data_IF_782841478333
#
_entry.id   IF_782841478333
#
_cell.length_a   1.000
_cell.length_b   1.000
_cell.length_c   1.000
_cell.angle_alpha   90.00
_cell.angle_beta   90.00
_cell.angle_gamma   90.00
#
_symmetry.space_group_name_H-M   'P 1'
#
loop_
_entity.id
_entity.type
_entity.pdbx_description
1 polymer ?
#
# COMPACT_ATOMS: atom_id res chain seq x y z
N UNK A 1 -33.19 4.86 0.61
CA UNK A 1 -31.88 4.94 0.03
C UNK A 1 -31.33 4.83 0.68
N UNK A 2 -30.51 3.79 0.60
CA UNK A 2 -29.06 3.32 2.06
C UNK A 2 -28.08 4.16 1.64
N UNK A 3 -27.63 4.97 2.61
CA UNK A 3 -26.04 5.56 2.79
C UNK A 3 -24.64 4.76 3.31
N UNK A 4 -24.05 4.50 2.31
CA UNK A 4 -22.36 4.02 2.49
C UNK A 4 -21.62 5.33 2.60
N UNK A 5 -20.62 5.41 3.65
CA UNK A 5 -19.95 5.61 3.72
C UNK A 5 -18.13 4.88 3.53
N UNK A 6 -17.66 5.12 2.43
CA UNK A 6 -16.13 4.20 1.72
C UNK A 6 -15.14 5.51 2.03
N UNK A 7 -13.93 4.94 2.90
CA UNK A 7 -12.41 5.68 2.94
C UNK A 7 -11.88 5.05 1.84
N UNK A 8 -11.25 5.87 1.22
CA UNK A 8 -10.10 4.80 -0.21
C UNK A 8 -9.02 5.80 -0.37
N UNK A 9 -7.66 4.69 0.00
CA UNK A 9 -6.42 5.36 -0.02
C UNK A 9 -6.35 4.79 -1.49
N UNK A 10 -5.53 6.25 -2.15
CA UNK A 10 -5.64 5.41 -3.77
C UNK A 10 -3.71 4.85 -3.58
N UNK A 11 -3.88 3.78 -4.40
CA UNK A 11 -2.66 3.97 -4.72
C UNK A 11 -2.01 4.55 -6.33
N UNK A 12 -0.92 5.16 -5.74
CA UNK A 12 -0.22 6.60 -6.56
C UNK A 12 -0.39 6.36 -8.25
N UNK A 13 -0.07 4.79 -8.78
CA UNK A 13 0.17 4.58 -10.13
C UNK A 13 -1.16 4.41 -10.69
N UNK A 14 -1.76 3.97 -9.44
CA UNK A 14 -3.51 3.40 -10.43
C UNK A 14 -4.46 4.23 -9.90
N UNK A 15 -4.13 5.66 -9.76
CA UNK A 15 -5.45 6.43 -9.09
C UNK A 15 -6.63 7.04 -10.15
N UNK A 16 -5.84 6.84 -11.73
CA UNK A 16 -7.29 7.02 -12.66
C UNK A 16 -8.36 5.98 -12.51
N UNK A 17 -7.42 4.69 -12.64
CA UNK A 17 -8.48 3.68 -12.67
C UNK A 17 -9.30 3.05 -11.20
N UNK A 18 -8.81 3.75 -10.42
CA UNK A 18 -9.30 3.35 -9.03
C UNK A 18 -10.73 4.55 -8.95
N UNK A 19 -10.19 5.47 -9.47
CA UNK A 19 -11.68 6.93 -9.68
C UNK A 19 -12.78 6.49 -10.72
N UNK A 20 -12.19 6.08 -12.41
CA UNK A 20 -13.54 5.25 -12.82
C UNK A 20 -14.15 4.42 -12.26
N UNK A 21 -13.30 2.61 -11.77
CA UNK A 21 -13.76 2.14 -11.23
C UNK A 21 -14.89 2.61 -10.31
N UNK A 22 -14.20 3.54 -9.02
CA UNK A 22 -15.36 3.61 -7.96
C UNK A 22 -16.63 4.49 -8.42
N UNK A 23 -16.41 5.54 -9.83
CA UNK A 23 -17.23 6.70 -10.30
C UNK A 23 -18.26 5.72 -10.67
N UNK A 24 -18.14 4.37 -11.63
CA UNK A 24 -18.86 3.08 -11.97
C UNK A 24 -19.72 2.44 -10.46
N UNK A 25 -18.61 2.36 -9.99
CA UNK A 25 -19.44 1.51 -8.33
C UNK A 25 -20.60 2.17 -8.34
N UNK A 26 -20.34 3.56 -7.93
CA UNK A 26 -21.18 4.50 -7.39
C UNK A 26 -22.63 4.52 -8.29
N UNK A 27 -22.34 4.68 -9.80
CA UNK A 27 -23.36 4.69 -10.17
C UNK A 27 -23.95 3.36 -10.53
N UNK A 28 -23.82 2.59 -10.17
CA UNK A 28 -24.62 0.76 -10.67
C UNK A 28 -25.29 0.84 -9.10
N UNK A 29 -24.34 1.12 -7.77
CA UNK A 29 -24.93 1.20 -6.59
C UNK A 29 -26.53 2.12 -6.33
N UNK A 30 -26.35 3.19 -7.15
CA UNK A 30 -27.61 4.33 -6.86
C UNK A 30 -28.83 3.67 -8.10
N UNK A 31 -28.32 3.05 -8.69
CA UNK A 31 -29.61 2.19 -9.40
C UNK A 31 -30.31 1.22 -8.21
N UNK A 32 -29.94 0.46 -7.70
CA UNK A 32 -30.25 -0.31 -6.69
C UNK A 32 -30.21 0.43 -5.07
N UNK A 33 -30.93 1.99 -5.24
CA UNK A 33 -31.57 2.99 -4.29
C UNK A 33 -29.90 2.87 -3.08
N UNK A 34 -28.81 2.61 -3.28
CA UNK A 34 -27.81 2.70 -2.56
C UNK A 34 -26.76 4.60 -3.18
N UNK A 35 -26.75 5.20 -1.98
CA UNK A 35 -26.04 6.13 -2.10
C UNK A 35 -24.63 6.21 -1.60
N UNK A 36 -23.18 5.93 -2.26
CA UNK A 36 -22.08 5.42 -2.51
C UNK A 36 -21.42 6.96 -1.89
N UNK A 37 -20.81 7.50 -0.91
CA UNK A 37 -20.19 8.04 -0.70
C UNK A 37 -18.42 8.10 -0.67
N UNK A 38 -17.80 8.41 -1.18
CA UNK A 38 -16.42 8.38 -1.51
C UNK A 38 -15.60 9.37 -1.00
N UNK A 39 -14.84 8.87 0.34
CA UNK A 39 -13.85 10.13 0.65
C UNK A 39 -12.41 9.65 0.36
N UNK A 40 -11.81 10.13 -0.50
CA UNK A 40 -10.22 9.87 -1.23
C UNK A 40 -9.25 10.48 -0.27
N UNK A 41 -8.29 9.49 -0.16
CA UNK A 41 -6.86 9.87 0.81
C UNK A 41 -5.42 9.76 -0.17
N UNK A 42 -4.19 9.62 0.77
CA UNK A 42 -2.95 9.34 -0.02
C UNK A 42 -2.72 10.81 -0.67
N UNK A 43 -1.97 10.46 -1.81
CA UNK A 43 -1.73 11.34 -2.77
C UNK A 43 -2.20 12.36 -3.93
N UNK A 44 -2.42 13.36 -3.74
CA UNK A 44 -2.67 14.89 -3.75
C UNK A 44 -4.04 14.92 -3.33
N UNK A 45 -4.21 14.43 -2.31
CA UNK A 45 -4.90 14.99 -1.06
C UNK A 45 -4.77 15.99 0.33
N UNK A 46 -5.13 16.70 0.75
CA UNK A 46 -4.76 16.97 1.75
C UNK A 46 -4.07 16.48 3.01
N UNK A 47 -4.45 15.22 3.44
CA UNK A 47 -4.25 14.48 4.63
C UNK A 47 -3.81 13.42 3.90
N UNK A 48 -3.35 12.76 5.15
CA UNK A 48 -3.31 10.78 4.74
C UNK A 48 -4.71 10.52 5.68
N UNK A 49 -4.86 9.32 5.45
CA UNK A 49 -6.27 8.62 6.11
C UNK A 49 -6.21 8.27 7.49
N UNK A 50 -4.95 7.89 8.32
CA UNK A 50 -4.65 7.62 9.31
C UNK A 50 -4.52 9.15 10.63
N UNK A 51 -3.85 9.84 9.36
CA UNK A 51 -3.97 11.43 10.25
C UNK A 51 -5.53 11.86 10.53
N UNK A 52 -6.28 12.05 9.66
CA UNK A 52 -7.57 12.36 9.37
C UNK A 52 -8.22 11.27 11.09
N UNK A 53 -8.22 9.52 10.62
CA UNK A 53 -8.75 8.95 11.44
C UNK A 53 -8.01 8.91 12.99
N UNK A 54 -6.67 9.41 13.13
CA UNK A 54 -6.42 10.06 14.31
C UNK A 54 -7.05 11.06 15.10
N UNK A 55 -7.59 11.83 14.69
CA UNK A 55 -8.54 12.83 15.41
C UNK A 55 -9.58 12.63 16.47
N UNK A 56 -9.50 13.42 17.75
CA UNK A 56 -11.20 12.90 18.28
C UNK A 56 -12.37 12.86 17.52
N UNK A 57 -12.47 13.95 16.61
CA UNK A 57 -14.08 14.74 15.65
C UNK A 57 -14.18 13.43 14.83
N UNK A 58 -12.85 12.90 13.94
CA UNK A 58 -12.68 11.61 12.99
C UNK A 58 -14.24 11.24 13.10
N UNK A 59 -14.98 11.11 11.66
CA UNK A 59 -15.95 10.31 10.94
C UNK A 59 -15.26 9.20 10.98
N UNK A 60 -15.45 7.96 11.75
CA UNK A 60 -15.82 6.39 11.38
C UNK A 60 -16.42 5.79 9.89
N UNK A 61 -15.63 5.47 8.54
CA UNK A 61 -16.54 5.04 7.74
C UNK A 61 -17.08 3.76 7.90
N UNK A 62 -18.45 3.70 6.81
CA UNK A 62 -18.68 2.13 6.77
C UNK A 62 -17.36 0.82 5.97
N UNK A 63 -16.71 1.61 5.52
CA UNK A 63 -15.97 0.82 4.50
C UNK A 63 -14.46 1.38 4.86
N UNK A 64 -13.62 0.64 4.59
CA UNK A 64 -11.99 1.35 4.50
C UNK A 64 -11.59 0.72 3.37
N UNK A 65 -10.85 0.87 2.35
CA UNK A 65 -9.49 0.33 1.62
C UNK A 65 -8.23 1.22 1.65
N UNK A 66 -7.68 0.91 1.80
CA UNK A 66 -6.76 1.44 2.43
C UNK A 66 -4.74 0.39 2.46
N UNK A 67 -3.37 0.91 2.04
CA UNK A 67 -2.63 0.86 2.48
C UNK A 67 -1.65 1.83 3.21
N UNK A 68 -2.89 2.78 3.53
CA UNK A 68 -2.00 3.44 4.83
C UNK A 68 -2.17 2.44 5.80
N UNK A 69 -1.06 1.95 6.28
CA UNK A 69 -0.67 1.04 7.37
C UNK A 69 -0.79 1.80 8.69
N UNK A 70 -0.91 2.47 8.91
CA UNK A 70 -0.74 3.15 10.15
C UNK A 70 -2.37 3.03 10.90
N UNK A 71 -3.60 3.01 9.56
CA UNK A 71 -4.51 2.73 10.24
C UNK A 71 -5.09 1.68 10.46
N UNK A 72 -4.56 0.60 10.20
CA UNK A 72 -4.35 -0.97 11.17
C UNK A 72 -3.35 -1.30 12.19
N UNK A 73 -2.10 -0.48 11.97
CA UNK A 73 -1.03 -0.47 13.18
C UNK A 73 -1.13 -0.15 14.23
N UNK A 74 -1.64 1.22 14.38
CA UNK A 74 -1.89 2.62 15.26
C UNK A 74 -2.71 1.65 16.27
N UNK A 75 -2.35 1.86 17.05
CA UNK A 75 -3.43 1.06 18.35
C UNK A 75 -4.34 1.95 19.02
N UNK A 76 -3.94 3.11 18.97
CA UNK A 76 -5.19 4.62 18.83
C UNK A 76 -5.89 5.21 17.95
N UNK A 77 -5.59 4.13 16.95
CA UNK A 77 -6.35 4.91 15.58
C UNK A 77 -7.31 3.59 15.07
N UNK A 78 -6.91 2.25 15.47
CA UNK A 78 -7.55 0.99 15.11
C UNK A 78 -8.44 0.55 15.87
N UNK A 79 -8.43 0.53 17.42
CA UNK A 79 -8.99 0.38 18.58
C UNK A 79 -10.46 1.17 18.66
N UNK A 80 -10.15 2.24 17.91
CA UNK A 80 -11.66 3.20 17.49
C UNK A 80 -12.82 2.47 16.43
N UNK A 81 -12.23 1.43 16.24
CA UNK A 81 -13.14 0.58 14.77
C UNK A 81 -12.83 -0.89 15.25
N UNK A 82 -12.30 -1.34 15.50
CA UNK A 82 -11.95 -2.88 15.62
C UNK A 82 -13.33 -3.47 16.24
N UNK A 83 -13.68 -3.07 17.49
CA UNK A 83 -14.82 -3.59 18.11
C UNK A 83 -16.23 -4.20 17.10
N UNK A 84 -16.05 -3.09 16.10
CA UNK A 84 -17.04 -3.04 15.20
C UNK A 84 -17.53 -3.67 13.99
N UNK A 85 -15.94 -3.87 13.61
CA UNK A 85 -15.35 -4.61 12.61
C UNK A 85 -16.41 -6.28 11.94
N UNK A 86 -16.67 -6.48 10.83
CA UNK A 86 -17.28 -7.61 10.51
C UNK A 86 -16.08 -8.87 10.29
N UNK A 87 -16.14 -9.96 10.85
CA UNK A 87 -14.97 -11.44 10.83
C UNK A 87 -14.70 -10.93 9.54
N UNK A 88 -13.81 -10.99 8.66
CA UNK A 88 -12.80 -11.12 7.10
C UNK A 88 -14.00 -12.73 6.66
N UNK A 89 -14.06 -13.59 7.33
CA UNK A 89 -14.14 -14.63 6.90
C UNK A 89 -15.57 -14.51 6.47
N UNK A 90 -16.38 -13.68 7.11
CA UNK A 90 -18.19 -13.46 6.92
C UNK A 90 -18.29 -13.14 5.32
N UNK A 91 -17.18 -12.61 4.81
CA UNK A 91 -16.99 -12.22 3.37
C UNK A 91 -16.31 -12.77 2.24
N UNK A 92 -16.76 -12.32 1.40
CA UNK A 92 -16.34 -13.07 -0.40
C UNK A 92 -15.33 -13.97 -0.34
N UNK A 93 -15.32 -15.04 -0.70
CA UNK A 93 -14.30 -15.73 -0.42
C UNK A 93 -13.03 -14.77 -1.60
N UNK A 94 -11.99 -14.86 -1.11
CA UNK A 94 -10.93 -14.08 -1.88
C UNK A 94 -10.34 -15.33 -3.01
N UNK A 95 -10.17 -14.68 -4.36
CA UNK A 95 -9.51 -15.97 -5.14
C UNK A 95 -7.91 -16.23 -4.64
N UNK A 96 -8.23 -17.34 -3.97
CA UNK A 96 -6.38 -18.14 -3.39
C UNK A 96 -5.35 -17.59 -3.97
N UNK A 97 -4.26 -16.74 -3.20
CA UNK A 97 -3.40 -16.03 -4.01
C UNK A 97 -2.13 -15.88 -2.39
N UNK A 98 -1.13 -17.19 -2.85
CA UNK A 98 0.19 -16.88 -2.16
C UNK A 98 0.95 -15.10 -1.73
N UNK A 99 0.21 -14.27 -2.42
CA UNK A 99 1.28 -12.63 -2.09
C UNK A 99 -0.15 -12.56 -1.08
N UNK A 100 -1.25 -12.50 -1.24
CA UNK A 100 -2.19 -12.17 -0.54
C UNK A 100 -2.30 -13.56 1.27
N UNK A 101 -1.90 -14.28 0.92
CA UNK A 101 -2.12 -14.96 1.82
C UNK A 101 -0.71 -14.76 2.87
N UNK A 102 0.21 -14.03 2.03
CA UNK A 102 1.90 -13.94 2.88
C UNK A 102 1.24 -12.02 3.88
N UNK A 103 0.44 -11.61 3.60
CA UNK A 103 -0.20 -10.60 4.07
C UNK A 103 -1.47 -10.37 5.05
N UNK A 104 -2.03 -11.87 5.10
CA UNK A 104 -3.00 -11.63 6.20
C UNK A 104 -2.44 -11.25 7.27
N UNK A 105 -3.59 -10.88 7.76
CA UNK A 105 -3.41 -10.05 9.46
C UNK A 105 -4.46 -10.35 10.26
N UNK A 106 -5.11 -10.75 11.31
CA UNK A 106 -6.11 -10.99 11.86
C UNK A 106 -7.50 -11.87 11.18
N UNK A 107 -8.40 -11.61 11.84
CA UNK A 107 -9.52 -12.11 11.16
C UNK A 107 -10.67 -10.88 10.76
N UNK A 108 -10.26 -9.80 10.76
CA UNK A 108 -11.53 -8.38 10.83
C UNK A 108 -10.75 -7.61 8.97
N UNK A 109 -9.27 -8.18 8.65
CA UNK A 109 -8.88 -7.34 7.42
C UNK A 109 -8.73 -8.34 6.64
N UNK A 110 -9.44 -7.86 5.90
CA UNK A 110 -8.86 -8.80 4.06
C UNK A 110 -8.37 -7.82 2.93
N UNK A 111 -7.21 -8.90 2.85
CA UNK A 111 -6.01 -8.01 2.04
C UNK A 111 -6.78 -8.17 0.95
N UNK A 112 -7.15 -6.64 0.64
CA UNK A 112 -7.36 -6.33 -0.94
C UNK A 112 -6.48 -6.33 -2.13
N UNK A 113 -5.35 -6.14 -1.88
CA UNK A 113 -3.96 -6.08 -2.70
C UNK A 113 -2.46 -6.06 -1.79
N UNK A 114 -2.13 -6.83 -2.42
CA UNK A 114 -0.53 -7.14 -1.85
C UNK A 114 0.34 -6.29 -2.95
N UNK A 115 0.99 -5.46 -3.08
CA UNK A 115 1.80 -4.62 -3.85
C UNK A 115 3.28 -4.66 -3.86
N UNK A 116 4.20 -5.57 -4.54
CA UNK A 116 5.14 -6.37 -4.58
C UNK A 116 6.16 -5.25 -4.83
N UNK A 117 7.43 -4.48 -3.54
CA UNK A 117 8.46 -3.79 -4.54
C UNK A 117 9.24 -4.70 -4.62
N UNK A 118 9.87 -3.97 -6.06
CA UNK A 118 10.96 -4.96 -7.14
C UNK A 118 11.77 -3.86 -7.08
N UNK A 119 13.36 -4.44 -7.72
CA UNK A 119 14.40 -3.36 -8.45
C UNK A 119 14.64 -3.21 -9.27
N UNK A 120 14.09 -1.89 -9.96
CA UNK A 120 14.02 -1.05 -11.13
C UNK A 120 15.78 -0.75 -11.32
N UNK A 121 16.42 -1.74 -11.72
CA UNK A 121 17.88 -1.37 -12.14
C UNK A 121 18.76 -0.96 -13.69
N UNK A 122 19.36 -0.71 -13.48
CA UNK A 122 20.22 -0.55 -15.18
C UNK A 122 21.98 -1.78 -14.88
N UNK A 123 22.10 -2.32 -13.50
CA UNK A 123 22.83 -3.04 -13.80
C UNK A 123 22.49 -4.79 -12.71
N UNK A 124 22.21 -5.51 -13.97
CA UNK A 124 21.60 -6.96 -13.68
C UNK A 124 22.37 -7.53 -12.38
N UNK A 125 23.66 -7.80 -12.67
CA UNK A 125 24.67 -8.22 -11.79
C UNK A 125 24.74 -7.86 -10.39
N UNK A 126 24.36 -6.60 -10.01
CA UNK A 126 24.53 -6.02 -8.58
C UNK A 126 23.10 -7.15 -7.86
N UNK A 127 21.98 -6.69 -8.71
CA UNK A 127 20.92 -7.30 -7.80
C UNK A 127 20.94 -8.53 -7.58
N UNK A 128 21.78 -9.28 -8.13
CA UNK A 128 21.92 -10.70 -7.92
C UNK A 128 22.70 -11.23 -6.87
N UNK A 129 23.78 -10.06 -5.98
CA UNK A 129 24.86 -10.04 -5.51
C UNK A 129 24.12 -9.37 -3.79
N UNK A 130 23.49 -8.10 -4.04
CA UNK A 130 23.46 -7.42 -2.89
C UNK A 130 21.83 -7.74 -2.24
N UNK A 131 22.20 -8.10 -0.51
CA UNK A 131 20.75 -8.45 0.08
C UNK A 131 20.29 -6.99 0.73
N UNK A 132 19.13 -6.98 0.61
CA UNK A 132 18.51 -5.54 0.98
C UNK A 132 19.04 -4.69 2.15
N UNK A 133 19.37 -5.21 3.20
CA UNK A 133 19.84 -4.06 3.91
C UNK A 133 21.63 -3.55 3.41
N UNK A 134 22.22 -4.60 2.78
CA UNK A 134 23.62 -4.43 2.37
C UNK A 134 24.06 -3.26 1.26
N UNK A 135 22.48 -2.71 0.46
CA UNK A 135 22.78 -1.61 -0.25
C UNK A 135 23.28 -0.58 0.14
N UNK A 136 23.97 -0.13 -1.16
CA UNK A 136 24.96 1.61 -1.03
C UNK A 136 24.34 2.40 -2.36
N UNK A 137 23.43 3.75 -2.06
CA UNK A 137 23.04 4.43 -3.20
C UNK A 137 21.78 3.95 -3.66
N UNK A 138 20.90 2.42 -2.81
CA UNK A 138 19.52 2.48 -3.29
C UNK A 138 18.60 3.25 -3.52
N UNK A 139 17.75 3.76 -4.64
CA UNK A 139 16.95 4.36 -4.27
C UNK A 139 15.95 3.65 -4.04
N UNK A 140 14.88 4.72 -2.98
CA UNK A 140 13.20 4.53 -2.90
C UNK A 140 12.69 5.61 -2.43
N UNK A 141 11.41 5.31 -2.39
CA UNK A 141 10.55 6.73 -2.19
C UNK A 141 9.15 6.30 -1.08
N UNK A 142 8.53 7.38 -0.99
CA UNK A 142 7.25 7.36 -0.47
C UNK A 142 7.80 7.40 1.26
N UNK A 143 8.29 8.26 1.69
CA UNK A 143 8.71 8.78 3.10
C UNK A 143 7.49 8.96 3.65
N UNK A 144 6.47 9.71 3.04
CA UNK A 144 5.06 9.90 3.62
C UNK A 144 3.97 9.28 3.20
N UNK A 145 4.50 7.92 2.89
CA UNK A 145 3.79 6.63 2.38
C UNK A 145 4.31 4.96 3.15
N UNK A 146 3.48 4.08 2.42
CA UNK A 146 3.85 2.59 3.46
C UNK A 146 4.74 1.90 2.64
N UNK A 147 5.49 2.68 1.49
CA UNK A 147 6.37 2.04 0.98
C UNK A 147 7.81 2.31 1.48
N UNK A 148 8.22 3.38 2.00
CA UNK A 148 9.71 3.55 2.94
C UNK A 148 9.21 2.61 3.92
N UNK A 149 8.03 3.05 4.71
CA UNK A 149 7.98 2.51 6.27
C UNK A 149 7.83 0.96 5.56
N UNK A 150 7.11 0.48 4.77
CA UNK A 150 7.17 -1.25 4.72
C UNK A 150 8.32 -1.56 4.97
N UNK A 151 9.46 -0.79 3.78
CA UNK A 151 11.07 -1.43 3.84
C UNK A 151 11.46 -1.75 5.13
N UNK A 152 11.61 -0.39 5.91
CA UNK A 152 12.33 0.19 6.95
C UNK A 152 11.95 -1.24 8.10
N UNK A 153 10.44 -1.33 8.32
CA UNK A 153 9.96 -2.38 9.21
C UNK A 153 10.82 -3.81 8.77
N UNK A 154 10.39 -4.46 7.54
CA UNK A 154 10.69 -5.34 7.42
C UNK A 154 12.40 -5.76 7.65
N UNK A 155 13.36 -4.87 6.95
CA UNK A 155 14.51 -4.57 7.02
C UNK A 155 15.03 -4.68 8.83
N UNK A 156 14.34 -3.87 10.00
CA UNK A 156 14.51 -4.06 11.11
C UNK A 156 13.88 -5.31 11.51
N UNK A 157 12.91 -5.74 11.28
CA UNK A 157 12.79 -6.89 11.75
C UNK A 157 13.14 -8.35 11.35
N UNK A 158 13.83 -8.14 10.01
CA UNK A 158 14.35 -9.36 9.10
C UNK A 158 16.41 -9.60 10.59
N UNK A 159 17.04 -8.08 10.22
CA UNK A 159 18.25 -7.96 10.28
C UNK A 159 18.59 -6.58 11.50
N UNK A 160 17.70 -6.46 12.25
CA UNK A 160 17.63 -5.27 13.47
C UNK A 160 17.95 -3.77 12.94
N UNK A 161 17.81 -2.85 14.28
CA UNK A 161 17.50 -1.59 13.61
C UNK A 161 18.83 -0.89 13.56
N UNK A 162 19.95 -1.88 13.22
CA UNK A 162 21.27 -0.94 12.63
C UNK A 162 21.43 -1.46 11.12
N UNK A 163 20.95 -2.23 10.68
CA UNK A 163 20.69 -2.56 9.73
C UNK A 163 19.71 -1.71 8.48
N UNK A 164 18.32 -1.32 9.28
CA UNK A 164 17.64 -0.20 9.02
C UNK A 164 17.87 0.86 8.85
N UNK A 165 18.90 1.27 10.48
CA UNK A 165 19.19 2.61 10.51
C UNK A 165 20.42 3.27 8.86
N UNK A 166 21.23 1.87 9.24
CA UNK A 166 22.29 1.93 7.88
C UNK A 166 21.73 1.89 6.55
N UNK A 167 20.92 0.99 6.40
CA UNK A 167 20.38 1.46 4.45
C UNK A 167 19.19 2.55 4.48
N UNK A 168 18.53 3.40 5.50
CA UNK A 168 18.51 4.78 5.19
C UNK A 168 19.94 5.49 4.82
N UNK A 169 20.25 5.42 6.01
CA UNK A 169 21.56 6.71 5.91
C UNK A 169 22.36 6.37 4.41
N UNK A 170 22.36 5.31 3.69
CA UNK A 170 23.59 5.01 2.47
C UNK A 170 22.45 5.03 1.34
N UNK A 171 20.98 5.23 1.59
CA UNK A 171 19.63 5.21 0.54
C UNK A 171 19.48 6.64 0.12
N UNK A 172 19.03 6.77 -1.25
CA UNK A 172 18.73 7.96 -1.83
C UNK A 172 16.80 7.84 -1.40
N UNK A 173 16.75 8.52 -0.68
CA UNK A 173 15.17 8.38 0.25
C UNK A 173 14.27 9.61 -0.77
N UNK A 174 13.16 9.47 -1.78
CA UNK A 174 12.53 10.18 -2.13
C UNK A 174 11.27 10.73 -1.75
N UNK A 175 10.37 11.66 -1.98
CA UNK A 175 9.10 12.08 -1.44
C UNK A 175 7.84 10.85 -1.45
N UNK A 176 8.28 10.66 -3.05
CA UNK A 176 7.62 10.08 -3.52
C UNK A 176 8.29 8.33 -4.54
N UNK A 177 7.65 7.51 -4.37
CA UNK A 177 7.92 6.10 -5.11
C UNK A 177 8.23 6.41 -6.88
N UNK A 178 7.61 7.31 -7.39
CA UNK A 178 7.55 7.85 -8.82
C UNK A 178 9.27 8.71 -8.78
N UNK A 179 9.37 10.00 -7.93
CA UNK A 179 10.88 9.83 -7.53
C UNK A 179 12.06 9.02 -7.83
N UNK A 180 11.74 7.94 -6.90
CA UNK A 180 13.06 6.75 -7.37
C UNK A 180 13.16 6.25 -8.39
N UNK A 181 12.36 6.13 -9.01
CA UNK A 181 11.93 5.65 -10.46
C UNK A 181 12.38 6.48 -11.40
N UNK A 182 12.81 8.00 -11.26
CA UNK A 182 12.96 8.58 -12.32
C UNK A 182 14.58 9.00 -11.89
N UNK A 183 15.26 8.60 -10.45
CA UNK A 183 16.36 9.25 -9.92
C UNK A 183 17.19 8.02 -11.13
N UNK A 184 17.21 6.27 -11.51
CA UNK A 184 17.53 5.43 -12.43
C UNK A 184 17.26 6.29 -13.64
N UNK A 185 16.33 6.53 -14.51
CA UNK A 185 15.94 6.67 -15.62
C UNK A 185 16.89 7.78 -15.80
N UNK A 186 17.33 9.00 -14.92
CA UNK A 186 17.91 10.10 -15.41
C UNK A 186 20.06 9.24 -14.71
N UNK A 187 19.79 8.52 -14.52
CA UNK A 187 21.04 8.13 -14.52
C UNK A 187 21.63 8.36 -12.81
N UNK A 188 21.08 9.04 -12.13
CA UNK A 188 21.49 9.83 -10.84
C UNK A 188 21.50 8.35 -9.61
N UNK A 189 20.90 7.32 -9.95
CA UNK A 189 21.23 5.89 -8.95
C UNK A 189 21.24 5.09 -10.32
N UNK A 190 21.58 3.88 -9.47
CA UNK A 190 21.74 2.36 -10.51
C UNK A 190 20.61 1.53 -10.27
N UNK A 191 20.12 1.36 -9.17
CA UNK A 191 18.96 1.06 -8.57
C UNK A 191 17.87 1.50 -8.07
N UNK A 192 16.74 1.02 -8.20
CA UNK A 192 15.64 1.83 -7.10
C UNK A 192 14.77 0.34 -6.43
N UNK A 193 14.49 0.55 -5.71
CA UNK A 193 13.01 -0.13 -4.65
C UNK A 193 12.04 0.49 -5.17
N UNK A 194 11.17 -0.13 -6.11
CA UNK A 194 9.89 0.41 -6.12
C UNK A 194 8.30 -0.47 -6.49
N UNK A 195 7.74 0.24 -6.02
CA UNK A 195 6.06 -0.82 -6.44
C UNK A 195 6.05 -1.51 -7.71
N UNK A 196 5.98 -3.05 -8.00
CA UNK A 196 6.15 -3.37 -9.37
C UNK A 196 5.68 -2.67 -10.41
N UNK A 197 4.35 -2.07 -10.20
CA UNK A 197 3.52 -1.47 -11.35
C UNK A 197 4.57 -0.34 -12.27
N UNK A 198 5.69 0.50 -11.54
CA UNK A 198 6.52 1.27 -12.49
C UNK A 198 7.79 0.41 -12.74
N UNK A 199 8.16 -0.56 -12.11
CA UNK A 199 9.07 -1.30 -12.44
C UNK A 199 8.78 -2.30 -14.12
N UNK A 200 7.81 -2.61 -14.32
CA UNK A 200 7.00 -3.06 -15.57
C UNK A 200 7.73 -2.53 -16.62
N UNK A 201 7.98 -0.77 -16.49
CA UNK A 201 8.24 -0.26 -17.49
C UNK A 201 9.63 -0.52 -17.77
N UNK A 202 10.53 -1.44 -17.21
CA UNK A 202 11.50 -1.49 -17.79
C UNK A 202 11.87 -2.09 -18.74
N UNK A 203 12.94 -1.43 -19.76
CA UNK A 203 12.82 -1.80 -21.54
C UNK A 203 13.54 -3.04 -21.92
N UNK A 204 14.31 -4.14 -20.80
CA UNK A 204 14.77 -5.16 -21.20
C UNK A 204 16.14 -5.62 -21.45
N UNK A 205 16.83 -4.04 -21.91
CA UNK A 205 18.04 -3.60 -22.69
C UNK A 205 19.06 -2.57 -21.72
N UNK A 206 18.47 -1.19 -21.33
CA UNK A 206 19.27 -0.51 -20.47
C UNK A 206 18.80 -0.81 -19.06
N UNK A 207 17.40 -0.93 -18.73
CA UNK A 207 16.56 -0.97 -17.58
C UNK A 207 16.09 -1.87 -17.14
N UNK A 208 16.03 -2.93 -16.27
CA UNK A 208 15.53 -4.40 -16.23
C UNK A 208 14.81 -4.38 -14.60
N UNK A 209 13.96 -5.15 -14.41
CA UNK A 209 13.34 -5.57 -13.43
C UNK A 209 13.72 -6.93 -12.32
N UNK A 210 14.21 -6.82 -11.22
CA UNK A 210 14.44 -7.96 -10.39
C UNK A 210 13.81 -8.13 -9.16
N UNK A 211 13.68 -9.07 -9.02
CA UNK A 211 13.01 -9.42 -7.39
C UNK A 211 14.35 -9.12 -6.04
N UNK A 212 14.25 -8.85 -5.10
CA UNK A 212 15.38 -9.26 -3.92
C UNK A 212 15.42 -10.61 -4.07
N UNK A 213 16.87 -10.71 -3.65
CA UNK A 213 16.90 -12.11 -3.31
C UNK A 213 16.21 -12.95 -2.22
N UNK A 214 16.04 -11.85 -1.21
CA UNK A 214 15.22 -12.62 0.17
C UNK A 214 13.49 -12.56 -0.20
N UNK A 215 13.30 -12.56 -1.37
CA UNK A 215 12.12 -12.25 -2.13
C UNK A 215 11.34 -10.74 -2.27
N UNK A 216 10.46 -10.14 -3.16
CA UNK A 216 10.01 -8.87 -2.89
C UNK A 216 9.45 -8.64 -1.21
N UNK A 217 9.52 -7.44 -1.38
CA UNK A 217 8.92 -6.21 -0.04
C UNK A 217 7.33 -6.26 -0.61
N UNK A 218 6.30 -6.59 0.34
CA UNK A 218 4.49 -6.60 -0.28
C UNK A 218 4.63 -5.28 1.00
N UNK A 219 3.77 -4.60 0.25
CA UNK A 219 3.23 -3.54 0.63
C UNK A 219 1.39 -3.98 0.46
N UNK A 220 1.05 -4.20 1.96
CA UNK A 220 -0.15 -4.80 1.87
C UNK A 220 -1.99 -3.63 1.78
N UNK A 221 -2.52 -3.97 1.07
CA UNK A 221 -3.60 -2.42 1.01
C UNK A 221 -4.67 -4.11 1.69
N UNK A 222 -5.66 -3.17 2.82
CA UNK A 222 -6.90 -4.41 3.85
C UNK A 222 -8.09 -3.39 3.12
N UNK A 223 -9.03 -4.27 3.10
CA UNK A 223 -10.41 -4.04 3.30
C UNK A 223 -11.07 -4.37 4.40
N UNK A 224 -11.54 -3.59 5.09
CA UNK A 224 -12.38 -3.47 6.46
C UNK A 224 -13.91 -2.94 6.42
N UNK A 225 -14.80 -3.47 7.04
CA UNK A 225 -16.17 -2.76 6.45
C UNK A 225 -16.81 -3.25 8.22
N UNK A 226 -17.17 -2.07 8.81
CA UNK A 226 -17.94 -2.03 10.32
C UNK A 226 -19.80 -2.27 10.15
N UNK A 227 -20.01 -2.82 11.39
CA UNK A 227 -20.94 -3.20 11.45
C UNK A 227 -22.35 -2.10 11.27
N UNK A 228 -22.05 -1.00 11.39
CA UNK A 228 -23.21 -0.33 10.57
C UNK A 228 -23.09 0.16 9.42
N UNK A 229 -22.39 -0.79 8.27
CA UNK A 229 -22.53 -0.76 7.35
C UNK A 229 -23.89 -1.94 7.31
N UNK A 230 -24.56 -2.00 5.88
CA UNK A 230 -25.63 -3.16 5.77
C UNK A 230 -24.67 -4.54 5.59
N UNK A 231 -25.29 -5.60 6.25
CA UNK A 231 -24.82 -7.46 6.32
C UNK A 231 -23.90 -7.05 4.32
N UNK A 232 -25.04 -7.05 3.42
CA UNK A 232 -24.73 -7.16 2.00
C UNK A 232 -23.87 -5.83 1.49
N UNK A 233 -23.38 -4.78 2.05
CA UNK A 233 -22.38 -3.92 1.36
C UNK A 233 -20.94 -4.58 2.39
N UNK A 234 -20.77 -6.00 2.40
CA UNK A 234 -20.02 -6.10 3.28
C UNK A 234 -19.67 -7.32 2.08
N UNK A 235 -20.37 -7.83 1.28
CA UNK A 235 -20.45 -9.06 0.81
C UNK A 235 -19.95 -8.31 -1.06
#
# INVERSE_FOLDING_TARGET
>A
MTHILLYWNHICVLHRQEKAFLQELAGRLHREDIELEVRFFGLGYPEHMSEYLARPDAVLPDLIVSADLEVFEDRAIFSKMEPELYPAADWVSLRESPALDAVRRGDKLLPAAAIPLVYYTRELGICEQMRLPDWDGLAFGGINNSAVKTVVKVVWETWGREAASGLLDRSFVTDMPIGAFQTVRQGQARTALVPSLYALRADGQSTFLRTPQEGPVLIPSYLCARTSAPEWAAR
#
